data_IF_810125592318
#
_entry.id   IF_810125592318
#
_cell.length_a   1.000
_cell.length_b   1.000
_cell.length_c   1.000
_cell.angle_alpha   90.00
_cell.angle_beta   90.00
_cell.angle_gamma   90.00
#
_symmetry.space_group_name_H-M   'P 1'
#
loop_
_entity.id
_entity.type
_entity.pdbx_description
1 polymer ?
#
# COMPACT_ATOMS: atom_id res chain seq x y z
N UNK A 1 -68.87 3.54 15.77
CA UNK A 1 -67.93 4.55 15.79
C UNK A 1 -66.81 3.96 16.34
N UNK A 2 -66.26 3.02 14.68
CA UNK A 2 -64.65 2.49 15.46
C UNK A 2 -63.80 2.92 14.85
N UNK A 3 -62.90 3.50 16.10
CA UNK A 3 -61.55 4.18 15.71
C UNK A 3 -60.66 3.29 15.36
N UNK A 4 -60.09 3.50 14.39
CA UNK A 4 -58.78 2.71 13.86
C UNK A 4 -57.80 3.27 14.09
N UNK A 5 -56.77 3.00 14.73
CA UNK A 5 -55.29 3.36 15.48
C UNK A 5 -54.21 2.84 14.46
N UNK A 6 -53.94 3.39 13.44
CA UNK A 6 -53.01 2.78 13.08
C UNK A 6 -51.27 3.24 13.34
N UNK A 7 -51.05 2.29 14.27
CA UNK A 7 -49.61 2.38 14.97
C UNK A 7 -48.72 2.21 13.87
N UNK A 8 -47.87 3.01 13.16
CA UNK A 8 -47.04 3.28 12.81
C UNK A 8 -45.80 2.37 12.93
N UNK A 9 -45.25 0.67 13.08
CA UNK A 9 -44.39 1.15 13.40
C UNK A 9 -42.84 1.33 12.28
N UNK A 10 -42.30 2.46 13.06
CA UNK A 10 -41.37 2.81 12.28
C UNK A 10 -39.94 2.03 13.06
N UNK A 11 -39.40 0.96 12.02
CA UNK A 11 -38.72 0.18 11.69
C UNK A 11 -36.86 0.91 11.71
N UNK A 12 -36.82 1.19 12.55
CA UNK A 12 -35.68 1.59 12.34
C UNK A 12 -34.34 0.84 12.04
N UNK A 13 -33.74 0.67 11.04
CA UNK A 13 -33.42 -0.36 10.40
C UNK A 13 -31.62 0.47 10.82
N UNK A 14 -31.17 0.36 11.85
CA UNK A 14 -29.80 0.74 12.69
C UNK A 14 -29.04 0.11 11.33
N UNK A 15 -28.08 0.56 10.32
CA UNK A 15 -27.21 -0.13 9.48
C UNK A 15 -25.97 0.50 10.60
N UNK A 16 -25.53 -1.15 11.14
CA UNK A 16 -24.13 -1.31 11.67
C UNK A 16 -23.17 -1.13 10.54
N UNK A 17 -22.94 0.11 10.28
CA UNK A 17 -21.91 0.31 9.26
C UNK A 17 -20.62 -0.22 9.81
N UNK A 18 -20.45 -1.44 9.71
CA UNK A 18 -19.37 -2.58 10.19
C UNK A 18 -18.31 -1.77 9.11
N UNK A 19 -17.11 -1.24 9.75
CA UNK A 19 -15.83 -0.22 8.84
C UNK A 19 -15.09 -1.45 8.01
N UNK A 20 -16.07 -1.54 6.89
CA UNK A 20 -15.44 -2.08 5.94
C UNK A 20 -13.75 -1.64 5.97
N UNK A 21 -13.00 -3.07 5.55
CA UNK A 21 -11.66 -3.19 5.87
C UNK A 21 -11.54 -2.99 4.71
N UNK A 22 -10.64 -1.85 4.80
CA UNK A 22 -10.05 -0.80 3.56
C UNK A 22 -9.49 -2.21 2.71
N UNK A 23 -9.58 -2.56 1.30
CA UNK A 23 -8.49 -3.59 0.65
C UNK A 23 -8.23 -2.77 -0.07
N UNK A 24 -6.75 -3.20 -0.96
CA UNK A 24 -5.77 -2.17 -1.52
C UNK A 24 -5.71 -3.12 -2.79
N UNK A 25 -6.72 -4.31 -3.30
CA UNK A 25 -6.33 -5.28 -4.58
C UNK A 25 -6.48 -4.30 -5.59
N UNK A 26 -5.77 -4.78 -6.82
CA UNK A 26 -6.32 -3.85 -8.33
C UNK A 26 -4.99 -3.79 -8.96
N UNK A 27 -5.21 -3.19 -10.23
CA UNK A 27 -4.53 -2.78 -11.23
C UNK A 27 -4.43 -1.04 -10.67
N UNK A 28 -2.89 -0.87 -10.76
CA UNK A 28 -2.70 0.47 -10.05
C UNK A 28 -1.45 1.30 -11.16
N UNK A 29 -2.18 2.56 -11.68
CA UNK A 29 -0.75 2.90 -12.07
C UNK A 29 -0.31 4.51 -11.69
N UNK A 30 0.66 4.75 -11.54
CA UNK A 30 1.48 5.44 -11.00
C UNK A 30 0.91 7.27 -11.77
N UNK A 31 0.05 7.89 -11.15
CA UNK A 31 0.19 9.74 -11.83
C UNK A 31 1.07 10.77 -11.26
N UNK A 32 1.67 10.74 -11.86
CA UNK A 32 2.96 11.73 -11.50
C UNK A 32 2.57 13.09 -11.01
N UNK A 33 1.31 13.71 -11.27
CA UNK A 33 0.71 15.36 -11.37
C UNK A 33 0.33 15.11 -10.17
N UNK A 34 -0.10 13.99 -9.41
CA UNK A 34 -0.68 14.24 -8.12
C UNK A 34 0.66 13.51 -7.00
N UNK A 35 1.28 13.01 -7.68
CA UNK A 35 2.90 13.12 -6.79
C UNK A 35 3.79 13.16 -5.93
N UNK A 36 4.32 13.46 -4.90
CA UNK A 36 5.76 13.81 -5.09
C UNK A 36 6.73 12.90 -5.18
N UNK A 37 7.17 13.28 -6.16
CA UNK A 37 8.51 12.82 -6.35
C UNK A 37 9.94 13.08 -6.14
N UNK A 38 10.71 12.33 -5.99
CA UNK A 38 12.00 12.79 -5.62
C UNK A 38 12.59 13.77 -7.05
N UNK A 39 13.40 14.62 -6.75
CA UNK A 39 13.70 15.52 -8.07
C UNK A 39 14.56 14.84 -9.14
N UNK A 40 15.41 14.13 -8.43
CA UNK A 40 17.12 13.83 -9.20
C UNK A 40 16.88 12.16 -9.54
N UNK A 41 16.03 11.68 -8.54
CA UNK A 41 15.64 10.03 -8.50
C UNK A 41 14.49 9.72 -7.67
N UNK A 42 13.61 8.85 -8.04
CA UNK A 42 12.38 8.42 -7.51
C UNK A 42 12.56 7.01 -7.37
N UNK A 43 11.73 6.41 -6.70
CA UNK A 43 11.47 4.84 -6.13
C UNK A 43 10.45 4.68 -6.59
N UNK A 44 9.38 5.86 -7.56
CA UNK A 44 8.36 5.17 -7.81
C UNK A 44 8.16 4.00 -8.93
N UNK A 45 7.33 2.99 -8.62
CA UNK A 45 7.10 1.95 -10.04
C UNK A 45 5.89 2.90 -10.88
N UNK A 46 6.23 2.55 -11.83
CA UNK A 46 4.78 3.06 -12.55
C UNK A 46 3.79 2.38 -12.85
N UNK A 47 3.54 1.23 -12.24
CA UNK A 47 2.54 0.28 -12.23
C UNK A 47 2.33 -0.41 -11.03
N UNK A 48 1.74 -0.93 -10.52
CA UNK A 48 1.84 -2.24 -9.29
C UNK A 48 0.28 -3.35 -10.30
N UNK A 49 0.35 -4.18 -9.29
CA UNK A 49 -0.87 -4.79 -9.28
C UNK A 49 -0.59 -5.74 -7.87
N UNK A 50 -1.58 -5.20 -6.87
CA UNK A 50 -2.03 -6.03 -5.60
C UNK A 50 -2.96 -6.50 -5.30
N UNK A 51 -2.64 -7.93 -4.46
CA UNK A 51 -3.63 -8.59 -4.08
C UNK A 51 -3.28 -8.69 -2.60
N UNK A 52 -4.38 -7.90 -1.87
CA UNK A 52 -4.67 -7.98 -0.58
C UNK A 52 -5.70 -8.86 0.27
N UNK A 53 -5.01 -9.72 0.48
CA UNK A 53 -6.19 -10.60 1.80
C UNK A 53 -6.11 -10.39 3.45
N UNK A 54 -7.15 -11.28 4.31
CA UNK A 54 -7.06 -11.18 5.15
C UNK A 54 -5.82 -11.03 6.06
N UNK A 55 -4.52 -11.95 5.23
CA UNK A 55 -3.40 -12.30 6.10
C UNK A 55 -2.37 -12.36 5.01
N UNK A 56 -2.40 -11.55 3.92
CA UNK A 56 -1.08 -11.56 2.92
C UNK A 56 -1.53 -10.24 2.29
N UNK A 57 -0.59 -9.29 2.06
CA UNK A 57 -0.08 -8.76 0.54
C UNK A 57 1.03 -8.88 -0.29
N UNK A 58 0.19 -9.19 -1.73
CA UNK A 58 1.74 -9.61 -2.50
C UNK A 58 1.10 -8.27 -3.35
N UNK A 59 2.08 -7.85 -3.75
CA UNK A 59 2.78 -6.57 -4.78
C UNK A 59 3.37 -7.41 -6.21
N UNK A 60 3.34 -7.10 -7.24
CA UNK A 60 3.64 -7.06 -8.50
C UNK A 60 4.04 -5.44 -9.11
N UNK A 61 5.32 -5.07 -9.05
CA UNK A 61 5.51 -3.68 -9.23
C UNK A 61 6.08 -3.65 -10.98
N UNK A 62 6.08 -2.56 -11.79
CA UNK A 62 7.19 -2.50 -13.17
C UNK A 62 7.33 -0.92 -12.49
N UNK A 63 8.80 -1.11 -12.69
CA UNK A 63 9.58 0.00 -12.63
C UNK A 63 10.11 0.19 -13.84
N UNK A 64 10.96 1.39 -14.27
CA UNK A 64 11.48 1.78 -15.21
C UNK A 64 13.02 2.46 -15.03
N UNK A 65 13.61 1.54 -15.69
CA UNK A 65 15.16 1.63 -15.36
C UNK A 65 15.93 1.98 -16.90
N UNK A 66 16.56 3.22 -17.38
CA UNK A 66 17.33 2.94 -18.44
C UNK A 66 16.73 2.89 -19.83
N UNK A 67 15.46 3.03 -19.80
CA UNK A 67 14.47 2.31 -20.96
C UNK A 67 13.78 1.31 -21.01
N UNK A 68 14.56 0.51 -19.66
CA UNK A 68 13.76 -0.88 -19.53
C UNK A 68 12.56 -1.30 -18.56
N UNK A 69 11.35 -1.89 -18.78
CA UNK A 69 11.09 -2.36 -17.97
C UNK A 69 11.44 -3.40 -17.15
N UNK A 70 11.37 -3.00 -15.21
CA UNK A 70 11.86 -3.89 -14.45
C UNK A 70 10.57 -4.66 -13.78
N UNK A 71 9.93 -5.66 -13.61
CA UNK A 71 9.28 -6.24 -12.80
C UNK A 71 9.80 -6.97 -11.50
N UNK A 72 9.17 -6.57 -10.65
CA UNK A 72 9.65 -6.64 -8.96
C UNK A 72 8.28 -7.40 -8.43
N UNK A 73 8.86 -8.43 -7.88
CA UNK A 73 7.26 -9.38 -6.53
C UNK A 73 7.67 -9.44 -5.10
N UNK A 74 6.58 -9.07 -4.52
CA UNK A 74 6.96 -9.28 -3.25
C UNK A 74 6.16 -9.39 -2.33
N UNK A 75 6.00 -10.81 -1.46
CA UNK A 75 5.20 -11.47 -0.82
C UNK A 75 5.25 -10.84 0.80
N UNK A 76 4.11 -10.29 1.79
CA UNK A 76 4.05 -9.97 2.75
C UNK A 76 3.21 -10.72 3.48
N UNK A 77 3.35 -10.92 4.58
CA UNK A 77 2.22 -11.50 5.92
C UNK A 77 1.50 -10.44 6.60
N UNK A 78 0.37 -10.24 6.91
CA UNK A 78 0.14 -8.91 7.96
C UNK A 78 -0.04 -9.73 9.57
N UNK A 79 0.65 -10.20 9.74
CA UNK A 79 0.95 -10.56 10.86
C UNK A 79 2.14 -9.83 12.08
N UNK A 80 2.81 -9.38 11.40
CA UNK A 80 3.90 -8.80 11.69
C UNK A 80 5.41 -9.59 11.74
N UNK A 81 5.28 -10.95 11.06
CA UNK A 81 6.27 -11.94 11.23
C UNK A 81 7.52 -11.47 10.11
N UNK A 82 8.32 -11.52 9.61
CA UNK A 82 9.61 -11.70 8.77
C UNK A 82 9.17 -12.06 7.67
N UNK A 83 9.17 -11.09 6.44
CA UNK A 83 8.65 -12.15 5.33
C UNK A 83 10.59 -11.82 4.31
N UNK A 84 10.46 -12.19 3.60
CA UNK A 84 12.14 -12.34 2.77
C UNK A 84 11.27 -12.68 1.56
N UNK A 85 12.11 -11.19 0.62
CA UNK A 85 11.51 -10.92 -0.65
C UNK A 85 12.99 -10.88 -1.62
N UNK A 86 12.91 -11.33 -2.91
CA UNK A 86 14.10 -10.58 -3.89
C UNK A 86 14.17 -9.59 -3.91
N UNK A 87 15.83 -8.79 -3.44
CA UNK A 87 16.22 -7.76 -3.32
C UNK A 87 17.00 -6.83 -4.68
N UNK A 88 17.63 -6.50 -4.60
CA UNK A 88 18.48 -5.59 -6.04
C UNK A 88 19.55 -6.78 -5.53
N UNK A 89 20.49 -6.70 -7.49
CA UNK A 89 21.37 -7.97 -7.24
C UNK A 89 21.57 -9.61 -7.03
N UNK A 90 19.83 -10.19 -6.81
CA UNK A 90 20.35 -11.31 -5.85
C UNK A 90 20.14 -11.45 -4.28
N UNK A 91 20.29 -10.15 -4.07
CA UNK A 91 19.98 -10.00 -2.53
C UNK A 91 19.10 -10.43 -2.05
N UNK A 92 18.77 -10.14 -0.79
CA UNK A 92 17.20 -10.95 0.29
C UNK A 92 17.07 -9.61 1.17
N UNK A 93 16.13 -9.29 0.87
CA UNK A 93 15.13 -7.97 1.92
C UNK A 93 14.37 -8.81 3.13
N UNK A 94 14.35 -7.99 3.38
CA UNK A 94 13.58 -8.68 5.45
C UNK A 94 12.55 -7.75 5.70
N UNK A 95 11.05 -7.84 5.53
CA UNK A 95 10.02 -7.03 5.69
C UNK A 95 9.39 -7.61 6.60
N UNK A 96 8.84 -6.71 7.33
CA UNK A 96 7.56 -6.52 8.26
C UNK A 96 6.57 -6.23 7.87
N UNK A 97 5.30 -6.44 8.05
CA UNK A 97 3.68 -5.77 7.27
C UNK A 97 3.13 -5.77 8.96
N UNK A 98 2.05 -4.62 8.82
CA UNK A 98 0.68 -4.84 9.69
C UNK A 98 -0.33 -4.02 8.93
N UNK A 99 -2.02 -4.42 9.51
CA UNK A 99 -2.52 -3.64 9.02
C UNK A 99 -2.98 -2.84 10.01
N UNK A 100 -3.28 -1.42 10.45
CA UNK A 100 -3.78 -0.74 11.45
C UNK A 100 -5.17 -0.48 10.99
N UNK A 101 -5.86 -1.03 11.76
CA UNK A 101 -7.82 -0.79 12.03
C UNK A 101 -8.02 0.55 11.98
N UNK A 102 -7.25 1.70 12.91
CA UNK A 102 -7.97 2.65 13.29
C UNK A 102 -7.46 3.57 12.61
N UNK A 103 -6.43 3.74 11.97
CA UNK A 103 -5.89 4.94 10.23
C UNK A 103 -6.30 4.29 9.25
N UNK A 104 -6.90 3.11 9.03
CA UNK A 104 -6.70 2.15 8.11
C UNK A 104 -5.84 2.07 6.91
N UNK A 105 -4.45 1.85 7.61
CA UNK A 105 -3.51 2.37 6.54
C UNK A 105 -2.43 0.65 6.41
N UNK A 106 -1.85 0.24 5.58
CA UNK A 106 -1.24 -1.09 6.13
C UNK A 106 0.44 -0.28 6.17
N UNK A 107 1.11 -0.86 7.42
CA UNK A 107 2.96 -0.42 6.60
C UNK A 107 3.25 -1.66 6.74
N UNK A 108 4.53 -1.10 5.76
CA UNK A 108 5.90 -1.88 5.50
C UNK A 108 6.71 -1.70 5.67
N UNK A 109 7.63 -2.16 6.43
CA UNK A 109 9.28 -1.72 7.09
C UNK A 109 10.02 -2.84 5.90
N UNK A 110 11.13 -2.37 5.15
CA UNK A 110 11.96 -3.21 4.48
C UNK A 110 13.34 -3.15 4.46
N UNK A 111 13.96 -3.84 5.16
CA UNK A 111 15.37 -3.71 5.44
C UNK A 111 16.31 -4.39 4.68
N UNK A 112 16.91 -4.00 3.43
CA UNK A 112 17.90 -4.44 2.26
C UNK A 112 19.43 -4.03 2.33
N UNK A 113 20.01 -4.28 1.76
CA UNK A 113 21.60 -3.74 1.49
C UNK A 113 21.84 -3.85 -0.52
N UNK A 114 22.04 -2.56 -0.91
CA UNK A 114 22.36 -2.36 -2.07
C UNK A 114 24.07 -1.93 -2.40
N UNK A 115 25.29 -2.47 -2.89
CA UNK A 115 26.12 -2.59 -2.79
C UNK A 115 26.74 -2.58 -1.91
N UNK A 116 26.60 -3.58 -0.94
CA UNK A 116 27.00 -3.17 0.79
C UNK A 116 26.49 -2.19 1.78
N UNK A 117 25.76 -1.37 1.31
CA UNK A 117 25.17 -0.13 2.08
C UNK A 117 23.92 -0.93 2.45
N UNK A 118 23.22 -0.56 3.79
CA UNK A 118 21.81 -1.22 4.11
C UNK A 118 21.03 0.34 4.30
N UNK A 119 19.69 -0.30 4.04
CA UNK A 119 19.11 0.58 3.95
C UNK A 119 17.73 -0.10 4.50
N UNK A 120 16.73 1.37 5.06
CA UNK A 120 15.58 0.79 5.56
C UNK A 120 14.50 1.57 5.10
N UNK A 121 13.32 0.68 3.96
CA UNK A 121 12.64 1.27 3.37
C UNK A 121 11.36 1.32 4.39
N UNK A 122 10.27 2.28 4.80
CA UNK A 122 9.21 2.43 5.26
C UNK A 122 7.96 2.74 3.83
N UNK A 123 7.12 1.60 4.34
CA UNK A 123 6.11 2.02 3.06
C UNK A 123 4.97 2.33 3.82
N UNK A 124 3.89 3.25 3.65
CA UNK A 124 2.78 3.22 4.43
C UNK A 124 1.21 3.76 2.91
N UNK A 125 0.87 2.73 3.08
CA UNK A 125 -0.44 2.66 1.93
C UNK A 125 -1.58 2.85 2.43
N UNK A 126 -2.51 3.61 2.15
CA UNK A 126 -3.75 4.20 2.12
C UNK A 126 -4.37 4.46 1.08
N UNK A 127 -6.38 4.57 1.58
CA UNK A 127 -6.97 4.99 0.24
C UNK A 127 -7.13 6.88 0.16
N UNK A 128 -7.09 7.46 -0.98
CA UNK A 128 -7.66 8.67 -0.73
C UNK A 128 -8.39 9.16 -2.05
N UNK A 129 -9.73 9.30 -1.66
CA UNK A 129 -10.27 9.55 -2.80
C UNK A 129 -10.90 8.29 -4.20
N UNK A 130 -10.28 7.03 -3.65
CA UNK A 130 -10.95 5.83 -4.65
C UNK A 130 -9.55 6.09 -5.36
N UNK A 131 -8.14 7.13 -4.95
CA UNK A 131 -6.29 6.67 -5.37
C UNK A 131 -6.15 5.66 -4.03
N UNK A 132 -4.99 4.71 -5.00
CA UNK A 132 -4.07 4.59 -3.82
C UNK A 132 -2.76 4.95 -3.45
N UNK A 133 -2.90 6.17 -2.38
CA UNK A 133 -1.95 6.79 -1.60
C UNK A 133 -0.94 5.48 -1.37
N UNK A 134 0.56 6.03 -1.41
CA UNK A 134 1.88 5.05 -0.85
C UNK A 134 2.77 6.45 -0.26
N UNK A 135 2.90 6.36 0.97
CA UNK A 135 3.86 7.37 1.54
C UNK A 135 5.09 6.74 1.49
N UNK A 136 6.59 6.75 0.91
CA UNK A 136 7.42 6.28 0.66
C UNK A 136 8.90 6.96 1.30
N UNK A 137 9.67 6.22 2.75
CA UNK A 137 10.52 6.72 2.90
C UNK A 137 11.87 5.77 3.05
N UNK A 138 12.73 5.91 2.32
CA UNK A 138 14.24 5.45 2.16
C UNK A 138 15.18 6.22 3.30
N UNK A 139 15.84 5.54 4.29
CA UNK A 139 16.74 5.81 5.15
C UNK A 139 18.28 4.94 4.80
N UNK A 140 19.25 5.58 4.80
CA UNK A 140 20.54 4.64 4.37
C UNK A 140 21.96 5.70 4.72
N UNK A 141 22.62 5.59 5.06
CA UNK A 141 24.13 5.92 5.29
C UNK A 141 24.32 7.63 4.29
N UNK A 142 23.60 7.33 3.27
CA UNK A 142 23.91 8.47 2.40
C UNK A 142 22.59 9.59 2.11
N UNK A 143 21.69 9.56 3.08
CA UNK A 143 20.79 10.04 3.67
C UNK A 143 19.39 9.62 3.35
N UNK A 144 18.31 10.38 3.41
CA UNK A 144 16.92 9.90 3.51
C UNK A 144 16.32 10.27 2.14
N UNK A 145 15.37 9.79 1.56
CA UNK A 145 14.28 10.06 0.33
C UNK A 145 13.01 9.83 1.12
N UNK A 146 11.78 10.71 1.06
CA UNK A 146 11.10 10.42 1.38
C UNK A 146 9.79 11.12 0.11
N UNK A 147 8.70 10.40 -0.40
CA UNK A 147 8.13 10.46 -1.32
C UNK A 147 6.74 9.88 -1.09
N UNK A 148 5.76 10.35 -2.08
CA UNK A 148 3.92 10.63 -1.93
C UNK A 148 3.79 10.04 -3.04
N UNK A 149 3.32 8.72 -3.53
CA UNK A 149 2.89 8.11 -4.71
C UNK A 149 1.36 8.02 -4.66
N UNK A 150 0.86 8.54 -5.46
CA UNK A 150 -0.53 8.51 -5.48
C UNK A 150 -0.70 7.43 -6.91
N UNK A 151 -1.38 6.53 -7.01
CA UNK A 151 -1.99 5.54 -8.44
C UNK A 151 -3.24 5.68 -8.37
N UNK A 152 -4.11 5.49 -9.57
CA UNK A 152 -5.16 5.30 -10.11
C UNK A 152 -5.40 4.30 -10.66
N UNK A 153 -6.22 3.70 -9.85
CA UNK A 153 -7.15 2.06 -10.69
C UNK A 153 -7.06 2.25 -11.85
N UNK A 154 -6.79 1.32 -12.52
CA UNK A 154 -7.18 0.71 -13.57
C UNK A 154 -8.33 -0.13 -14.12
#
# INVERSE_FOLDING_TARGET
MKNFVFIIALVLLSTTAFGQKVNFSGEWKLNESKSELGYEFSLAPSAMNVEHTKKTLDVTSVSEWDGQEIESKAHYTLDGEVSENPGFEDSVTKSTAGYDKKTKTLKIITDGEVQGMSYTLTQIYSMADGDLKVVSEAASDMGEIAETFIFEKQ
#
